data_IF_592030013765
#
_entry.id   IF_592030013765
#
_cell.length_a   1.000
_cell.length_b   1.000
_cell.length_c   1.000
_cell.angle_alpha   90.00
_cell.angle_beta   90.00
_cell.angle_gamma   90.00
#
_symmetry.space_group_name_H-M   'P 1'
#
loop_
_entity.id
_entity.type
_entity.pdbx_description
1 polymer ?
#
# COMPACT_ATOMS: atom_id res chain seq x y z
N UNK A 1 -17.69 12.77 -2.27
CA UNK A 1 -17.92 12.34 -0.65
C UNK A 1 -17.45 10.53 -0.69
N UNK A 2 -17.13 10.78 0.58
CA UNK A 2 -16.23 9.38 0.80
C UNK A 2 -17.06 8.33 1.03
N UNK A 3 -16.51 7.01 0.11
CA UNK A 3 -17.47 5.78 0.48
C UNK A 3 -17.36 5.23 1.21
N UNK A 4 -18.53 5.16 2.26
CA UNK A 4 -18.37 4.21 3.63
C UNK A 4 -18.47 3.37 3.16
N UNK A 5 -17.47 2.32 4.04
CA UNK A 5 -17.25 1.23 3.56
C UNK A 5 -18.55 -0.01 4.69
N UNK A 6 -18.95 -0.28 3.02
CA UNK A 6 -20.18 -1.37 3.12
C UNK A 6 -19.80 -3.07 4.40
N UNK A 7 -20.31 -4.16 3.98
CA UNK A 7 -20.08 -5.23 4.77
C UNK A 7 -18.38 -5.29 4.34
N UNK A 8 -18.00 -6.33 5.51
CA UNK A 8 -16.53 -6.71 4.98
C UNK A 8 -16.65 -8.04 4.52
N UNK A 9 -15.81 -7.96 3.46
CA UNK A 9 -15.10 -9.63 2.73
C UNK A 9 -14.38 -10.47 3.24
N UNK A 10 -14.88 -11.18 4.04
CA UNK A 10 -14.40 -11.96 4.55
C UNK A 10 -13.13 -12.99 4.07
N UNK A 11 -13.95 -13.23 2.64
CA UNK A 11 -12.74 -14.27 1.67
C UNK A 11 -11.47 -13.17 1.16
N UNK A 12 -11.40 -12.21 1.44
CA UNK A 12 -10.64 -10.75 0.94
C UNK A 12 -9.87 -10.20 2.02
N UNK A 13 -10.50 -10.57 3.02
CA UNK A 13 -9.29 -10.03 4.84
C UNK A 13 -8.69 -11.12 5.21
N UNK A 14 -7.91 -10.92 6.10
CA UNK A 14 -6.83 -11.53 7.09
C UNK A 14 -6.28 -10.89 8.42
N UNK A 15 -6.98 -11.31 9.49
CA UNK A 15 -6.49 -10.72 10.92
C UNK A 15 -5.79 -11.34 11.35
N UNK A 16 -4.77 -12.02 10.77
CA UNK A 16 -2.91 -12.05 11.02
C UNK A 16 -3.14 -12.58 12.62
N UNK A 17 -4.54 -13.75 13.02
CA UNK A 17 -4.64 -14.48 13.84
C UNK A 17 -3.58 -16.25 13.88
N UNK A 18 -3.42 -16.51 12.77
CA UNK A 18 -2.56 -17.83 12.91
C UNK A 18 -0.73 -17.20 12.76
N UNK A 19 -0.46 -18.40 13.51
CA UNK A 19 1.63 -17.93 13.97
C UNK A 19 1.89 -18.39 12.26
N UNK A 20 1.30 -18.73 11.15
CA UNK A 20 1.74 -19.31 10.16
C UNK A 20 2.34 -17.82 9.22
N UNK A 21 3.48 -17.33 8.54
CA UNK A 21 3.95 -15.74 7.84
C UNK A 21 2.85 -16.38 6.13
N UNK A 22 2.07 -15.41 6.04
CA UNK A 22 1.13 -15.59 4.54
C UNK A 22 1.91 -15.84 3.51
N UNK A 23 1.95 -16.79 2.29
CA UNK A 23 2.44 -16.97 1.24
C UNK A 23 3.66 -17.70 1.37
N UNK A 24 3.45 -18.71 2.69
CA UNK A 24 4.68 -19.30 2.77
C UNK A 24 3.94 -20.80 3.01
N UNK A 25 2.91 -20.97 2.36
CA UNK A 25 2.15 -22.48 2.81
C UNK A 25 1.65 -22.49 0.93
N UNK A 26 1.22 -23.72 0.42
CA UNK A 26 0.68 -23.75 -0.71
C UNK A 26 -0.84 -23.75 -0.58
N UNK A 27 -1.52 -23.48 0.15
CA UNK A 27 -2.89 -23.14 0.46
C UNK A 27 -3.00 -21.57 1.03
N UNK A 28 -1.98 -20.84 0.98
CA UNK A 28 -2.36 -19.60 1.41
C UNK A 28 -2.97 -18.86 0.47
N UNK A 29 -3.81 -17.97 0.75
CA UNK A 29 -4.38 -16.85 -0.04
C UNK A 29 -3.58 -15.58 -0.39
N UNK A 30 -2.36 -15.44 0.23
CA UNK A 30 -1.33 -14.83 0.28
C UNK A 30 -0.12 -15.34 -0.98
N UNK A 31 0.48 -14.59 -1.48
CA UNK A 31 1.99 -14.71 -2.67
C UNK A 31 2.77 -13.59 -2.37
N UNK A 32 3.80 -13.72 -2.11
CA UNK A 32 5.26 -12.98 -2.23
C UNK A 32 5.64 -12.80 -4.02
N UNK A 33 5.67 -11.00 -4.37
CA UNK A 33 6.78 -11.19 -5.38
C UNK A 33 7.80 -11.14 -4.89
N UNK A 34 8.78 -11.36 -5.65
CA UNK A 34 10.16 -11.86 -5.26
C UNK A 34 10.32 -12.30 -3.69
N UNK A 35 9.45 -13.26 -3.17
CA UNK A 35 9.80 -13.98 -2.27
C UNK A 35 9.59 -13.53 -0.98
N UNK A 36 9.82 -13.93 0.15
CA UNK A 36 9.53 -13.36 1.71
C UNK A 36 10.16 -12.89 1.80
N UNK A 37 10.18 -11.38 2.23
CA UNK A 37 10.65 -10.40 2.74
C UNK A 37 11.59 -10.61 4.02
N UNK A 38 13.15 -10.80 3.84
CA UNK A 38 13.69 -11.20 5.32
C UNK A 38 13.57 -10.68 6.52
N UNK A 39 13.45 -11.23 7.19
CA UNK A 39 13.09 -10.98 8.61
C UNK A 39 11.71 -10.84 8.67
N UNK A 40 10.34 -11.59 7.70
CA UNK A 40 9.15 -11.43 7.62
C UNK A 40 8.73 -12.52 9.11
N UNK A 41 7.89 -12.38 10.29
CA UNK A 41 7.49 -13.23 11.15
C UNK A 41 5.90 -12.20 11.46
N UNK A 42 4.99 -13.33 12.02
CA UNK A 42 3.96 -13.26 12.78
C UNK A 42 4.37 -13.54 14.11
N UNK A 43 4.18 -12.52 14.65
CA UNK A 43 3.89 -12.02 16.28
C UNK A 43 3.08 -11.29 17.33
N UNK A 44 2.65 -11.81 17.96
CA UNK A 44 0.77 -11.28 19.10
C UNK A 44 -0.03 -10.83 18.38
N UNK A 45 -0.74 -11.70 17.14
CA UNK A 45 -1.77 -11.69 16.24
C UNK A 45 -1.14 -10.34 15.33
N UNK A 46 -0.12 -10.46 14.32
CA UNK A 46 0.37 -9.50 13.37
C UNK A 46 1.41 -9.74 12.59
N UNK A 47 1.32 -9.59 11.24
CA UNK A 47 2.54 -9.81 10.22
C UNK A 47 3.21 -8.17 10.34
N UNK A 48 4.78 -8.97 10.52
CA UNK A 48 5.51 -8.32 10.47
C UNK A 48 7.03 -8.05 9.68
N UNK A 49 7.85 -7.19 9.48
CA UNK A 49 8.72 -7.10 8.96
C UNK A 49 9.33 -6.36 8.77
N UNK A 50 10.73 -5.61 9.03
CA UNK A 50 11.63 -4.91 8.47
C UNK A 50 11.75 -4.08 7.39
N UNK A 51 11.88 -2.39 7.16
CA UNK A 51 12.03 -2.16 5.94
C UNK A 51 13.32 -3.17 4.84
N UNK A 52 13.03 -3.09 3.79
CA UNK A 52 13.78 -4.15 2.65
C UNK A 52 14.91 -2.73 2.31
N UNK A 53 16.31 -2.96 1.86
CA UNK A 53 17.53 -2.44 1.34
C UNK A 53 17.07 -2.31 0.21
N UNK A 54 15.20 -2.00 -0.22
CA UNK A 54 15.01 -2.07 -1.64
C UNK A 54 13.71 -1.61 -2.12
N UNK A 55 13.66 -1.59 -3.20
CA UNK A 55 12.40 -0.59 -3.57
C UNK A 55 11.60 -0.77 -4.44
N UNK A 56 9.91 -0.58 -4.28
CA UNK A 56 9.28 -0.86 -5.71
C UNK A 56 9.15 0.76 -6.40
N UNK A 57 9.65 1.12 -7.40
CA UNK A 57 9.60 2.46 -7.94
C UNK A 57 10.43 2.48 -9.07
N UNK A 58 9.98 2.98 -10.43
CA UNK A 58 10.16 2.28 -12.15
C UNK A 58 11.30 1.82 -12.13
N UNK A 59 12.40 1.76 -13.17
CA UNK A 59 13.07 0.37 -13.04
C UNK A 59 13.67 -0.25 -11.46
N UNK A 60 13.78 0.24 -10.46
CA UNK A 60 14.33 -0.57 -9.52
C UNK A 60 13.60 -1.47 -9.02
N UNK A 61 12.07 -1.97 -8.66
CA UNK A 61 11.67 -3.02 -8.24
C UNK A 61 12.55 -4.31 -7.62
N UNK A 62 12.81 -3.82 -7.01
CA UNK A 62 13.78 -4.88 -5.81
C UNK A 62 12.82 -5.50 -4.78
N UNK A 63 12.32 -4.55 -3.93
CA UNK A 63 11.26 -4.89 -3.34
C UNK A 63 10.22 -5.88 -2.93
N UNK A 64 10.46 -6.65 -1.86
CA UNK A 64 9.11 -8.18 -1.89
C UNK A 64 7.87 -7.35 -1.63
N UNK A 65 6.85 -7.97 -2.26
CA UNK A 65 5.43 -7.39 -1.90
C UNK A 65 4.59 -8.56 -1.66
N UNK A 66 3.86 -8.56 -0.55
CA UNK A 66 2.89 -9.82 -0.24
C UNK A 66 1.61 -9.29 -0.71
N UNK A 67 1.09 -10.18 -1.87
CA UNK A 67 -0.04 -9.78 -2.40
C UNK A 67 -1.28 -10.90 -2.19
N UNK A 68 -2.44 -10.48 -2.32
CA UNK A 68 -3.63 -11.30 -2.54
C UNK A 68 -4.84 -10.82 -3.55
N UNK A 69 -5.47 -11.93 -4.14
CA UNK A 69 -6.56 -11.51 -4.90
C UNK A 69 -7.67 -10.27 -4.20
N UNK A 70 -8.03 -9.48 -5.18
CA UNK A 70 -8.75 -8.31 -4.82
C UNK A 70 -10.35 -9.19 -5.23
N UNK A 71 -11.61 -8.55 -4.68
CA UNK A 71 -13.21 -8.87 -4.37
C UNK A 71 -13.02 -8.09 -5.92
N UNK A 72 -14.00 -9.09 -6.62
CA UNK A 72 -14.71 -8.23 -7.50
C UNK A 72 -15.97 -7.28 -7.18
N UNK A 73 -15.35 -6.24 -8.42
CA UNK A 73 -16.29 -4.79 -8.15
C UNK A 73 -15.66 -3.90 -7.43
N UNK A 74 -16.32 -3.04 -6.60
CA UNK A 74 -15.85 -1.81 -5.84
C UNK A 74 -15.27 -2.59 -4.40
N UNK A 75 -14.53 -1.88 -3.55
CA UNK A 75 -13.81 -2.40 -2.53
C UNK A 75 -13.07 -1.13 -1.89
N UNK A 76 -13.19 -1.62 -0.89
CA UNK A 76 -12.50 -1.00 0.42
C UNK A 76 -11.31 -1.57 1.01
N UNK A 77 -9.45 -1.46 0.62
CA UNK A 77 -9.03 -2.38 1.48
C UNK A 77 -8.12 -1.52 2.90
N UNK A 78 -8.88 -2.17 3.92
CA UNK A 78 -7.62 -1.26 4.98
C UNK A 78 -6.86 -2.10 6.06
N UNK A 79 -5.64 -1.35 6.14
CA UNK A 79 -4.74 -2.06 7.61
C UNK A 79 -4.62 -1.28 8.36
N UNK A 80 -4.50 -1.57 9.53
CA UNK A 80 -3.78 -0.87 10.58
C UNK A 80 -2.18 -1.05 11.28
N UNK A 81 -1.46 -0.34 10.52
CA UNK A 81 0.07 -0.27 10.42
C UNK A 81 0.43 0.41 12.19
N UNK A 82 1.60 -0.15 12.54
CA UNK A 82 2.38 0.30 13.36
C UNK A 82 4.32 0.53 12.70
N UNK A 83 4.51 1.32 12.67
CA UNK A 83 5.66 1.99 12.24
C UNK A 83 6.18 3.22 12.56
N UNK A 84 7.44 2.93 13.38
CA UNK A 84 8.43 4.39 13.89
C UNK A 84 9.49 4.26 13.09
N UNK A 85 9.85 4.94 11.53
CA UNK A 85 10.57 4.93 11.17
C UNK A 85 11.63 6.09 11.58
N UNK A 86 12.42 6.09 11.60
CA UNK A 86 13.99 6.73 12.24
C UNK A 86 15.05 7.38 11.28
N UNK A 87 14.65 7.15 9.71
CA UNK A 87 15.82 7.26 8.78
C UNK A 87 15.08 7.69 7.14
N UNK A 88 15.90 8.65 6.67
CA UNK A 88 15.10 8.96 5.46
C UNK A 88 15.10 7.88 4.66
N UNK A 89 13.85 7.84 3.70
CA UNK A 89 13.54 6.90 2.88
C UNK A 89 12.60 5.59 3.35
N UNK A 90 12.79 5.60 4.83
CA UNK A 90 11.35 4.53 5.25
C UNK A 90 10.47 4.33 4.77
N UNK A 91 9.67 3.18 4.11
CA UNK A 91 8.06 3.18 4.10
C UNK A 91 7.82 2.03 4.01
N UNK A 92 6.50 1.88 4.33
CA UNK A 92 5.67 1.15 4.85
C UNK A 92 4.08 1.38 4.76
N UNK A 93 3.65 0.37 4.49
CA UNK A 93 1.62 0.85 4.14
C UNK A 93 1.66 -0.52 3.16
N UNK A 94 -0.01 -0.08 2.71
CA UNK A 94 -0.79 -0.73 1.48
C UNK A 94 0.10 -0.09 0.05
N UNK A 95 -0.61 -1.60 -1.00
CA UNK A 95 -0.60 -1.13 -2.55
C UNK A 95 -1.64 -2.16 -2.86
N UNK A 96 -2.00 -0.90 -3.83
CA UNK A 96 -3.23 -2.20 -4.76
C UNK A 96 -2.21 -2.29 -6.56
N UNK A 97 -1.66 -3.75 -6.11
CA UNK A 97 -0.38 -3.60 -7.01
C UNK A 97 -1.07 -4.56 -8.39
N UNK A 98 -0.91 -4.15 -9.29
CA UNK A 98 -1.26 -4.90 -10.66
C UNK A 98 0.50 -5.32 -11.37
N UNK A 99 1.33 -4.77 -11.65
CA UNK A 99 2.66 -5.44 -11.51
C UNK A 99 4.29 -3.80 -11.02
N UNK A 100 4.92 -4.54 -11.61
CA UNK A 100 5.88 -3.79 -11.37
C UNK A 100 5.85 -1.87 -11.77
N UNK A 101 5.04 -1.93 -12.76
CA UNK A 101 4.67 -0.37 -13.60
C UNK A 101 3.72 0.10 -13.07
N UNK A 102 2.93 -0.62 -12.54
CA UNK A 102 1.58 -0.49 -12.60
C UNK A 102 1.02 -0.52 -10.91
N UNK A 103 1.07 0.11 -9.90
CA UNK A 103 0.44 -0.03 -8.72
C UNK A 103 0.30 1.43 -8.24
N UNK A 104 -0.65 1.46 -7.28
CA UNK A 104 -0.96 2.44 -6.44
C UNK A 104 -0.47 2.22 -4.78
N UNK A 105 -0.04 2.77 -4.33
CA UNK A 105 0.94 2.55 -3.17
C UNK A 105 0.08 4.00 -1.75
N UNK A 106 -0.16 3.86 -0.55
CA UNK A 106 -0.23 4.58 0.37
C UNK A 106 0.54 4.18 1.63
N UNK A 107 1.92 4.67 1.89
CA UNK A 107 2.75 4.19 2.67
C UNK A 107 2.70 5.80 3.72
N UNK A 108 3.27 5.90 5.33
CA UNK A 108 4.01 6.12 5.80
C UNK A 108 5.24 6.36 5.13
N UNK A 109 6.02 7.20 4.88
CA UNK A 109 7.27 8.04 4.60
C UNK A 109 7.61 8.22 5.55
N UNK A 110 9.31 8.72 5.13
CA UNK A 110 10.19 9.51 5.57
C UNK A 110 11.21 10.20 4.85
N UNK A 111 10.54 11.33 4.13
CA UNK A 111 11.46 11.91 3.05
C UNK A 111 12.12 12.97 3.32
N UNK A 112 13.61 12.79 2.72
CA UNK A 112 14.73 13.91 2.91
C UNK A 112 13.96 14.97 2.72
N UNK A 113 14.53 16.17 3.11
CA UNK A 113 13.96 17.50 3.15
C UNK A 113 15.02 18.45 2.47
N UNK A 114 16.51 17.92 3.27
CA UNK A 114 17.91 18.51 2.29
C UNK A 114 18.82 17.15 1.89
N UNK A 115 19.84 17.81 1.80
CA UNK A 115 20.95 16.44 1.13
C UNK A 115 22.08 16.69 2.26
N UNK A 116 21.74 17.22 3.53
CA UNK A 116 22.19 16.98 4.83
C UNK A 116 21.49 15.95 5.44
N UNK A 117 22.27 15.35 6.37
CA UNK A 117 22.08 14.07 7.39
C UNK A 117 21.23 15.05 7.73
N UNK A 118 19.84 13.84 8.44
CA UNK A 118 19.02 14.27 9.88
C UNK A 118 17.67 15.51 9.54
N UNK A 119 17.98 15.84 7.93
CA UNK A 119 16.50 16.40 7.70
C UNK A 119 15.68 16.20 6.89
N UNK A 120 15.10 15.54 7.36
CA UNK A 120 13.73 14.58 6.90
C UNK A 120 12.25 15.16 7.62
N UNK A 121 11.39 14.52 7.01
CA UNK A 121 10.07 14.68 7.28
C UNK A 121 9.55 13.41 7.23
N UNK A 122 8.24 13.06 7.90
CA UNK A 122 7.81 12.14 7.64
C UNK A 122 6.05 12.28 6.98
N UNK A 123 5.70 11.85 6.23
CA UNK A 123 4.29 12.09 4.92
C UNK A 123 3.88 11.04 4.98
N UNK A 124 2.34 10.74 4.92
CA UNK A 124 1.69 9.80 3.91
C UNK A 124 1.62 10.10 2.65
N UNK A 125 2.42 9.31 2.09
CA UNK A 125 2.53 9.58 0.48
C UNK A 125 1.19 8.37 0.18
N UNK A 126 0.38 8.64 -1.05
CA UNK A 126 -0.07 8.16 -1.97
C UNK A 126 0.27 8.20 -2.95
N UNK A 127 0.72 7.38 -3.76
CA UNK A 127 1.85 7.47 -4.94
C UNK A 127 0.83 6.72 -5.87
N UNK A 128 0.77 6.86 -7.68
CA UNK A 128 0.97 5.82 -8.28
C UNK A 128 2.31 5.71 -9.32
N UNK A 129 1.91 4.84 -9.96
CA UNK A 129 2.90 4.39 -10.82
C UNK A 129 1.72 3.49 -11.82
N UNK A 130 2.39 4.08 -13.33
CA UNK A 130 1.49 3.78 -14.28
C UNK A 130 1.36 4.52 -15.40
N UNK A 131 0.60 4.09 -16.26
CA UNK A 131 0.60 5.22 -17.80
C UNK A 131 -0.05 6.64 -17.39
N UNK A 132 0.35 7.07 -18.10
CA UNK A 132 -0.30 8.76 -18.20
C UNK A 132 -0.36 8.87 -19.38
N UNK A 133 -1.37 8.98 -19.99
CA UNK A 133 -2.41 8.50 -21.25
C UNK A 133 -2.13 10.58 -21.97
N UNK A 134 -2.52 11.32 -20.71
CA UNK A 134 -3.17 12.59 -20.62
C UNK A 134 -1.33 13.90 -21.19
N UNK A 135 -0.46 13.18 -20.93
CA UNK A 135 0.77 14.07 -21.47
C UNK A 135 0.84 14.17 -22.79
N UNK A 136 1.69 14.85 -23.64
CA UNK A 136 2.16 14.84 -24.78
C UNK A 136 3.64 14.89 -24.84
N UNK A 137 4.35 13.90 -25.69
CA UNK A 137 3.78 12.63 -26.18
C UNK A 137 3.33 11.57 -24.44
N UNK A 138 2.38 10.73 -24.76
CA UNK A 138 2.11 9.65 -23.91
C UNK A 138 3.43 9.03 -23.25
N UNK A 139 2.98 9.05 -21.63
CA UNK A 139 3.65 8.85 -20.85
C UNK A 139 3.62 7.09 -20.46
N UNK A 140 4.34 5.72 -20.69
CA UNK A 140 4.13 4.66 -20.66
C UNK A 140 3.74 4.01 -19.19
N UNK A 141 5.25 4.88 -18.44
CA UNK A 141 5.75 4.68 -17.03
C UNK A 141 5.98 5.74 -15.83
N UNK A 142 4.75 6.56 -15.59
CA UNK A 142 5.17 7.47 -14.48
C UNK A 142 4.56 7.14 -13.48
N UNK A 143 5.93 7.52 -12.20
CA UNK A 143 5.33 8.13 -10.76
C UNK A 143 4.92 9.47 -10.30
N UNK A 144 4.15 9.53 -9.49
CA UNK A 144 3.19 10.30 -9.43
C UNK A 144 2.57 10.52 -7.87
N UNK A 145 3.81 10.85 -6.86
CA UNK A 145 3.13 10.99 -5.78
C UNK A 145 2.44 12.33 -5.54
N UNK A 146 1.40 12.44 -4.16
CA UNK A 146 0.48 12.55 -3.48
C UNK A 146 0.46 12.62 -1.92
N UNK A 147 0.13 13.77 -1.52
CA UNK A 147 0.82 14.10 0.03
C UNK A 147 -0.54 14.17 0.83
N UNK A 148 -1.05 13.26 1.95
CA UNK A 148 -2.06 13.87 2.76
C UNK A 148 -2.80 12.94 3.65
N UNK A 149 -3.16 13.34 4.72
CA UNK A 149 -3.33 12.81 5.92
C UNK A 149 -2.07 13.47 7.28
N UNK A 150 -2.23 13.19 8.10
CA UNK A 150 -0.61 13.42 9.07
C UNK A 150 -0.07 12.33 9.47
N UNK A 151 1.05 12.20 9.50
CA UNK A 151 1.99 10.36 9.54
C UNK A 151 1.73 10.76 11.13
N UNK A 152 1.44 9.33 11.61
CA UNK A 152 1.61 8.81 13.02
C UNK A 152 2.62 7.64 13.05
N UNK A 153 3.11 7.26 14.16
CA UNK A 153 3.59 5.48 14.27
C UNK A 153 2.82 4.63 14.21
N UNK A 154 1.54 4.93 14.67
CA UNK A 154 0.01 4.11 14.12
C UNK A 154 -1.06 4.55 13.51
N UNK A 155 -1.24 4.31 12.52
CA UNK A 155 -2.29 4.50 11.55
C UNK A 155 -2.93 3.99 10.97
N UNK A 156 -4.33 3.70 10.56
CA UNK A 156 -5.38 3.38 9.74
C UNK A 156 -4.85 3.70 8.63
N UNK A 157 -5.25 3.15 7.36
CA UNK A 157 -5.01 3.28 5.93
C UNK A 157 -5.95 2.85 5.23
N UNK A 158 -6.70 3.77 4.12
CA UNK A 158 -7.63 2.75 2.95
C UNK A 158 -7.26 3.04 1.87
N UNK A 159 -7.04 2.43 1.26
CA UNK A 159 -7.66 2.16 -0.55
C UNK A 159 -8.92 1.73 -1.11
N UNK A 160 -9.47 2.89 -1.68
CA UNK A 160 -11.14 2.42 -2.15
C UNK A 160 -10.69 2.55 -3.74
N UNK A 161 -10.90 1.56 -3.87
CA UNK A 161 -11.13 1.01 -5.52
C UNK A 161 -12.24 1.27 -6.07
N UNK A 162 -12.72 1.66 -7.62
CA UNK A 162 -13.61 1.51 -7.86
C UNK A 162 -13.10 1.95 -9.67
N UNK A 163 -14.04 0.93 -10.02
CA UNK A 163 -13.99 0.86 -11.79
C UNK A 163 -15.13 1.18 -11.86
N UNK A 164 -14.47 2.69 -12.64
CA UNK A 164 -14.98 3.29 -13.81
C UNK A 164 -15.36 3.47 -15.23
N UNK A 165 -16.29 2.28 -15.34
CA UNK A 165 -16.42 1.39 -16.80
C UNK A 165 -16.49 3.16 -17.87
N UNK A 166 -17.25 3.62 -17.67
CA UNK A 166 -17.66 4.97 -18.31
C UNK A 166 -16.19 5.29 -19.06
N UNK A 167 -15.49 5.68 -18.57
CA UNK A 167 -14.28 6.07 -18.88
C UNK A 167 -13.12 5.46 -19.43
N UNK A 168 -13.17 3.85 -18.73
CA UNK A 168 -11.88 2.59 -18.95
C UNK A 168 -11.48 3.61 -18.17
N UNK A 169 -11.53 3.71 -16.78
CA UNK A 169 -10.20 3.88 -15.69
C UNK A 169 -10.58 3.44 -14.22
N UNK A 170 -9.72 2.89 -13.76
CA UNK A 170 -9.51 2.64 -12.41
C UNK A 170 -9.52 3.64 -11.64
N UNK A 171 -10.25 4.26 -11.15
CA UNK A 171 -10.13 5.33 -9.92
C UNK A 171 -9.74 4.72 -8.23
N UNK A 172 -9.02 5.39 -7.49
CA UNK A 172 -8.50 4.84 -6.45
C UNK A 172 -8.25 5.89 -5.59
N UNK A 173 -9.59 5.98 -4.46
CA UNK A 173 -9.44 6.82 -3.31
C UNK A 173 -8.03 6.54 -2.04
N UNK A 174 -7.91 7.76 -1.65
CA UNK A 174 -6.68 7.05 -0.43
C UNK A 174 -7.33 8.21 0.85
N UNK A 175 -7.44 7.50 2.16
CA UNK A 175 -7.44 8.10 3.46
C UNK A 175 -6.72 7.10 4.36
N UNK A 176 -6.73 8.06 5.43
CA UNK A 176 -5.85 8.01 6.69
C UNK A 176 -6.23 8.32 7.92
N UNK A 177 -6.39 7.80 8.77
CA UNK A 177 -6.70 8.17 10.16
C UNK A 177 -5.43 7.63 11.64
N UNK A 178 -5.51 8.47 12.30
CA UNK A 178 -4.67 8.04 13.80
C UNK A 178 -5.09 7.52 14.82
N UNK A 179 -6.54 7.21 14.59
CA UNK A 179 -7.58 7.21 15.95
C UNK A 179 -8.47 6.06 15.69
N UNK A 180 -8.00 5.75 13.95
CA UNK A 180 -9.50 4.52 13.76
C UNK A 180 -10.80 5.29 13.34
N UNK A 181 -11.41 6.10 13.99
CA UNK A 181 -12.50 6.95 13.54
C UNK A 181 -12.31 8.05 12.33
N UNK A 182 -11.74 8.97 12.77
CA UNK A 182 -12.19 10.47 12.06
C UNK A 182 -10.68 10.15 10.85
N UNK A 183 -11.21 10.10 9.53
CA UNK A 183 -10.27 10.01 8.39
C UNK A 183 -10.18 11.46 7.71
N UNK A 184 -8.63 11.53 7.39
CA UNK A 184 -8.33 12.36 6.13
C UNK A 184 -8.02 11.99 4.81
N UNK A 185 -8.41 12.45 4.30
CA UNK A 185 -8.78 12.03 2.75
C UNK A 185 -7.88 12.85 2.28
N UNK A 186 -6.73 11.82 1.05
CA UNK A 186 -5.51 12.53 0.16
C UNK A 186 -5.65 13.28 -1.30
N UNK A 187 -6.79 12.24 -1.77
CA UNK A 187 -7.33 12.20 -2.85
C UNK A 187 -7.29 11.19 -3.83
N UNK A 188 -7.59 11.71 -5.33
CA UNK A 188 -7.58 10.50 -6.02
C UNK A 188 -6.31 10.04 -7.31
N UNK A 189 -6.30 9.17 -7.60
CA UNK A 189 -5.68 8.49 -8.64
C UNK A 189 -6.22 7.82 -9.56
N UNK A 190 -5.99 7.79 -10.91
CA UNK A 190 -6.46 6.71 -11.83
C UNK A 190 -5.68 6.53 -12.63
N UNK A 191 -5.84 5.12 -13.48
CA UNK A 191 -4.85 4.32 -14.09
C UNK A 191 -5.94 3.53 -15.12
N UNK A 192 -5.42 3.39 -16.86
CA UNK A 192 -6.23 2.61 -17.31
C UNK A 192 -7.03 1.64 -17.08
N UNK A 193 -7.72 1.44 -17.34
CA UNK A 193 -8.21 -0.72 -17.04
C UNK A 193 -8.00 -1.35 -18.50
N UNK A 194 -6.54 -1.69 -17.52
CA UNK A 194 -5.72 -2.74 -18.87
C UNK A 194 -5.76 -4.09 -18.04
N UNK A 195 -5.48 -3.67 -16.43
CA UNK A 195 -5.22 -4.97 -15.77
C UNK A 195 -6.01 -5.19 -14.46
N UNK A 196 -6.36 -5.78 -13.46
CA UNK A 196 -6.45 -6.37 -12.71
C UNK A 196 -5.26 -5.88 -11.38
N UNK A 197 -5.81 -5.26 -10.36
CA UNK A 197 -4.98 -4.82 -9.14
C UNK A 197 -4.93 -5.90 -8.31
N UNK A 198 -4.13 -6.57 -7.58
CA UNK A 198 -3.63 -7.19 -6.45
C UNK A 198 -4.18 -6.17 -4.72
N UNK A 199 -4.17 -6.92 -3.93
CA UNK A 199 -4.34 -6.04 -2.63
C UNK A 199 -3.05 -6.39 -2.12
N UNK A 200 -2.20 -5.50 -1.63
CA UNK A 200 -1.12 -5.99 -0.91
C UNK A 200 -0.34 -5.01 0.14
N UNK A 201 0.71 -5.56 1.07
CA UNK A 201 1.30 -4.73 1.83
C UNK A 201 2.96 -4.67 1.48
N UNK A 202 3.85 -3.46 1.95
CA UNK A 202 5.07 -3.38 1.43
C UNK A 202 5.90 -2.77 2.89
N UNK A 203 6.91 -3.08 2.97
CA UNK A 203 8.24 -2.26 3.89
C UNK A 203 9.30 -2.00 3.24
N UNK A 204 9.68 -0.84 2.95
CA UNK A 204 11.17 -0.83 1.79
C UNK A 204 11.75 0.30 1.90
N UNK A 205 12.61 0.19 0.90
CA UNK A 205 13.66 1.14 0.46
C UNK A 205 14.79 1.60 1.47
N UNK A 206 14.90 2.15 2.66
CA UNK A 206 15.68 2.24 3.58
C UNK A 206 15.73 0.89 4.44
N UNK A 207 16.57 0.02 4.70
CA UNK A 207 16.54 -1.20 5.63
C UNK A 207 16.55 -0.53 6.99
N UNK A 208 15.56 -1.41 7.82
CA UNK A 208 15.84 -1.12 9.57
C UNK A 208 14.53 -1.02 9.98
N UNK A 209 13.61 -0.13 10.07
CA UNK A 209 12.40 -0.08 10.50
C UNK A 209 11.53 -0.95 10.26
N UNK A 210 10.91 -1.45 11.53
CA UNK A 210 10.07 -2.68 11.87
C UNK A 210 8.40 -2.35 11.23
N UNK A 211 7.78 -2.51 10.21
CA UNK A 211 6.78 -2.31 9.68
C UNK A 211 5.67 -3.50 10.62
N UNK A 212 4.70 -3.04 10.95
CA UNK A 212 3.72 -3.81 11.76
C UNK A 212 1.99 -3.93 11.16
N UNK A 213 1.69 -4.93 10.36
CA UNK A 213 0.36 -5.29 10.20
C UNK A 213 -0.61 -5.68 10.80
N UNK A 214 -1.24 -5.10 11.69
CA UNK A 214 -2.60 -5.81 12.58
C UNK A 214 -3.57 -6.71 11.74
N UNK A 215 -4.00 -5.96 10.63
CA UNK A 215 -5.38 -6.73 9.61
C UNK A 215 -4.74 -6.40 8.31
N UNK A 216 -5.42 -6.95 7.53
CA UNK A 216 -5.94 -6.52 6.09
C UNK A 216 -7.29 -7.20 6.16
N UNK A 217 -8.66 -5.55 6.18
CA UNK A 217 -9.49 -6.04 6.24
C UNK A 217 -10.45 -5.03 4.75
N UNK A 218 -11.31 -6.06 4.35
CA UNK A 218 -11.79 -5.61 2.59
C UNK A 218 -13.09 -5.46 2.79
N UNK A 219 -13.95 -4.36 2.51
CA UNK A 219 -15.17 -4.12 2.69
C UNK A 219 -15.47 -3.66 1.49
N UNK A 220 -17.10 -4.17 0.71
CA UNK A 220 -17.53 -3.55 -0.50
C UNK A 220 -17.70 -2.44 -0.41
N UNK A 221 -17.44 -1.86 -1.80
CA UNK A 221 -16.99 -0.21 -1.73
C UNK A 221 -19.15 0.16 -2.26
#
# INVERSE_FOLDING_TARGET
>A
PERVPGPLLADYSDDFDTATVPGTTADSPWSWVRGPASGVTMAEGALSWPTQGAELYLGTNTASVLTRDAPPGDYTVETRLRFAPGRANQQAGLVLYGNDDRYLKLVHAVLPVSHTDGKATHVTEFAKEGERPTTTPPTPVAYGPMFGGPPADTLWMRLSYHADTARNETEVRAATSTDGVRWTHTGVWTLPTVSGLRIGLVAQNTAGAIARFDYVRTYRG
#
